data_IF_168645210973
#
_entry.id   IF_168645210973
#
_cell.length_a   1.000
_cell.length_b   1.000
_cell.length_c   1.000
_cell.angle_alpha   90.00
_cell.angle_beta   90.00
_cell.angle_gamma   90.00
#
_symmetry.space_group_name_H-M   'P 1'
#
loop_
_entity.id
_entity.type
_entity.pdbx_description
1 polymer ?
#
# COMPACT_ATOMS: atom_id res chain seq x y z
N UNK A 1 -19.64 0.18 15.29
CA UNK A 1 -19.63 -1.29 14.59
C UNK A 1 -18.36 -0.90 13.76
N UNK A 2 -18.07 -1.51 13.12
CA UNK A 2 -16.88 -2.02 12.47
C UNK A 2 -17.38 -2.58 11.24
N UNK A 3 -16.44 -1.83 10.07
CA UNK A 3 -16.72 -2.93 8.35
C UNK A 3 -16.15 -3.68 8.85
N UNK A 4 -16.80 -5.18 7.88
CA UNK A 4 -16.27 -5.98 7.85
C UNK A 4 -15.76 -6.26 6.62
N UNK A 5 -14.52 -6.40 6.88
CA UNK A 5 -13.54 -6.30 5.20
C UNK A 5 -13.10 -7.86 4.83
N UNK A 6 -13.81 -8.72 5.32
CA UNK A 6 -13.64 -10.41 5.00
C UNK A 6 -13.62 -10.33 3.09
N UNK A 7 -14.69 -10.19 3.03
CA UNK A 7 -15.21 -9.78 1.55
C UNK A 7 -14.16 -8.93 0.69
N UNK A 8 -13.55 -8.18 1.39
CA UNK A 8 -12.74 -7.11 0.28
C UNK A 8 -11.62 -8.28 0.40
N UNK A 9 -10.89 -9.09 1.18
CA UNK A 9 -9.73 -9.72 1.53
C UNK A 9 -9.55 -10.76 0.77
N UNK A 10 -11.33 -11.70 0.70
CA UNK A 10 -10.95 -12.92 0.19
C UNK A 10 -10.98 -12.57 -1.65
N UNK A 11 -11.61 -11.82 -2.31
CA UNK A 11 -11.68 -10.81 -3.34
C UNK A 11 -9.93 -10.66 -3.71
N UNK A 12 -9.37 -10.04 -3.04
CA UNK A 12 -8.02 -9.72 -3.63
C UNK A 12 -7.11 -11.02 -3.35
N UNK A 13 -7.32 -12.26 -2.28
CA UNK A 13 -6.60 -13.29 -2.23
C UNK A 13 -6.95 -13.93 -3.40
N UNK A 14 -8.02 -14.18 -4.33
CA UNK A 14 -8.64 -15.04 -5.22
C UNK A 14 -7.80 -14.49 -6.80
N UNK A 15 -7.62 -13.13 -6.83
CA UNK A 15 -7.14 -12.99 -8.13
C UNK A 15 -5.98 -13.42 -8.53
N UNK A 16 -6.29 -13.64 -9.80
CA UNK A 16 -5.22 -14.20 -10.75
C UNK A 16 -4.03 -12.94 -11.10
N UNK A 17 -2.81 -13.26 -11.11
CA UNK A 17 -1.50 -12.88 -11.78
C UNK A 17 -1.01 -13.04 -12.69
N UNK A 18 -0.11 -12.65 -13.85
CA UNK A 18 0.76 -13.02 -14.77
C UNK A 18 1.94 -13.86 -14.19
N UNK A 19 2.07 -14.76 -14.50
CA UNK A 19 3.18 -15.28 -13.84
C UNK A 19 4.71 -14.50 -13.34
N UNK A 20 4.82 -13.17 -13.65
CA UNK A 20 6.05 -12.43 -13.38
C UNK A 20 5.49 -11.29 -12.51
N UNK A 21 4.41 -11.77 -11.84
CA UNK A 21 3.76 -11.02 -10.81
C UNK A 21 3.13 -12.32 -9.56
N UNK A 22 3.34 -11.74 -8.42
CA UNK A 22 3.19 -12.60 -7.04
C UNK A 22 2.28 -11.71 -6.37
N UNK A 23 0.54 -12.26 -5.89
CA UNK A 23 -0.20 -11.85 -5.70
C UNK A 23 0.32 -12.66 -3.90
N UNK A 24 0.31 -11.45 -3.24
CA UNK A 24 1.13 -11.85 -1.76
C UNK A 24 -0.19 -11.98 -0.51
N UNK A 25 -1.43 -12.18 -1.20
CA UNK A 25 -2.11 -12.23 -0.53
C UNK A 25 -3.19 -13.68 -0.55
N UNK A 26 -2.46 -14.51 -1.88
CA UNK A 26 -3.24 -15.47 -2.51
C UNK A 26 -3.27 -16.65 -1.42
N UNK A 27 -4.48 -17.54 -1.62
CA UNK A 27 -5.11 -18.51 -0.91
C UNK A 27 -3.86 -20.34 -0.78
N UNK A 28 -2.98 -19.51 -1.78
CA UNK A 28 -2.36 -20.91 -1.93
C UNK A 28 -0.95 -21.21 -1.22
N UNK A 29 -0.13 -22.05 -1.34
CA UNK A 29 0.57 -23.06 -0.83
C UNK A 29 1.27 -22.23 0.51
N UNK A 30 1.59 -20.93 0.30
CA UNK A 30 2.59 -19.99 1.52
C UNK A 30 1.55 -19.70 2.82
N UNK A 31 2.20 -20.22 3.80
CA UNK A 31 1.32 -20.05 4.45
C UNK A 31 1.76 -18.42 5.14
N UNK A 32 2.79 -17.58 4.81
CA UNK A 32 2.86 -16.47 5.41
C UNK A 32 1.63 -15.34 4.85
N UNK A 33 1.21 -15.89 3.32
CA UNK A 33 -0.04 -15.05 3.07
C UNK A 33 -1.09 -15.04 4.20
N UNK A 34 -1.05 -16.01 5.12
CA UNK A 34 -2.41 -15.95 5.90
C UNK A 34 -2.07 -14.47 7.13
N UNK A 35 -0.91 -14.47 7.30
CA UNK A 35 -0.66 -13.24 8.65
C UNK A 35 0.00 -11.71 7.14
N UNK A 36 -0.26 -12.11 6.13
CA UNK A 36 -0.32 -10.99 5.35
C UNK A 36 -2.21 -10.36 5.05
N UNK A 37 -3.23 -11.01 4.56
CA UNK A 37 -4.46 -10.64 5.04
C UNK A 37 -4.76 -10.50 6.62
N UNK A 38 -4.06 -11.07 7.61
CA UNK A 38 -4.27 -10.59 8.75
C UNK A 38 -3.83 -9.27 9.16
N UNK A 39 -2.74 -8.52 8.80
CA UNK A 39 -2.25 -7.71 8.89
C UNK A 39 -3.11 -6.61 7.83
N UNK A 40 -3.77 -6.81 6.72
CA UNK A 40 -4.20 -6.47 5.37
C UNK A 40 -5.53 -5.74 6.12
N UNK A 41 -6.29 -7.16 6.89
CA UNK A 41 -7.88 -6.97 7.17
C UNK A 41 -7.48 -5.81 8.60
N UNK A 42 -6.51 -6.10 8.99
CA UNK A 42 -6.44 -5.34 10.25
C UNK A 42 -6.13 -3.69 10.13
N UNK A 43 -5.08 -3.21 9.20
CA UNK A 43 -5.25 -1.99 8.52
C UNK A 43 -6.29 -1.51 8.14
N UNK A 44 -7.36 -1.99 7.31
CA UNK A 44 -8.69 -1.59 6.97
C UNK A 44 -9.19 -1.19 8.15
N UNK A 45 -9.19 -2.28 9.02
CA UNK A 45 -10.31 -2.37 10.29
C UNK A 45 -10.22 -0.46 10.92
N UNK A 46 -8.64 -0.56 11.15
CA UNK A 46 -7.97 0.86 12.23
C UNK A 46 -8.07 1.44 11.54
N UNK A 47 -7.86 2.14 10.01
CA UNK A 47 -8.25 2.95 9.23
C UNK A 47 -9.70 3.47 9.19
N UNK A 48 -10.50 2.57 8.65
CA UNK A 48 -12.09 2.83 8.79
C UNK A 48 -12.72 3.05 10.50
N UNK A 49 -12.29 2.86 11.00
CA UNK A 49 -12.31 3.61 12.84
C UNK A 49 -11.85 4.74 13.13
N UNK A 50 -10.56 5.05 12.55
CA UNK A 50 -10.27 6.43 12.74
C UNK A 50 -11.13 7.43 11.53
N UNK A 51 -12.07 6.64 10.71
CA UNK A 51 -12.83 7.73 9.69
C UNK A 51 -11.03 8.35 9.11
N UNK A 52 -10.49 7.92 8.39
CA UNK A 52 -9.80 8.48 7.56
C UNK A 52 -10.21 9.29 6.57
N UNK A 53 -9.61 10.49 6.17
CA UNK A 53 -10.21 11.55 5.36
C UNK A 53 -9.64 11.57 3.96
N UNK A 54 -7.94 10.60 3.92
CA UNK A 54 -7.17 11.01 3.17
C UNK A 54 -6.86 9.84 2.58
N UNK A 55 -6.79 9.82 1.07
CA UNK A 55 -6.26 8.57 0.42
C UNK A 55 -4.93 8.52 -0.82
N UNK A 56 -3.77 8.04 -0.31
CA UNK A 56 -3.01 8.19 -1.42
C UNK A 56 -2.77 6.82 -2.26
N UNK A 57 -3.02 6.96 -3.39
CA UNK A 57 -2.66 5.98 -4.76
C UNK A 57 -1.56 5.79 -4.98
N UNK A 58 -0.51 4.88 -5.03
CA UNK A 58 1.02 4.64 -5.75
C UNK A 58 0.66 3.33 -6.70
N UNK A 59 2.08 3.04 -6.85
CA UNK A 59 2.31 2.31 -8.27
C UNK A 59 1.75 0.92 -7.94
N UNK A 60 2.62 -0.21 -7.83
CA UNK A 60 2.48 -1.29 -6.94
C UNK A 60 3.76 -1.41 -5.45
N UNK A 61 3.05 -2.57 -4.88
CA UNK A 61 4.80 -3.03 -4.09
C UNK A 61 5.76 -3.48 -5.29
N UNK A 62 6.82 -3.10 -3.96
CA UNK A 62 8.12 -3.56 -3.62
C UNK A 62 8.47 -4.50 -3.52
N UNK A 63 9.48 -5.57 -3.16
CA UNK A 63 9.61 -6.64 -2.71
C UNK A 63 9.83 -7.01 -1.31
N UNK A 64 10.82 -5.66 -0.94
CA UNK A 64 11.03 -5.06 0.46
C UNK A 64 9.68 -4.35 1.56
N UNK A 65 8.98 -4.15 0.37
CA UNK A 65 7.67 -3.77 1.57
C UNK A 65 6.45 -4.82 1.06
N UNK A 66 5.62 -4.30 0.66
CA UNK A 66 4.45 -4.61 1.14
C UNK A 66 4.28 -6.25 0.83
N UNK A 67 4.72 -6.71 -0.30
CA UNK A 67 4.98 -8.43 -0.76
C UNK A 67 5.18 -8.69 0.52
N UNK A 68 6.07 -8.44 1.12
CA UNK A 68 6.88 -9.28 2.67
C UNK A 68 5.71 -8.87 3.46
N UNK A 69 5.30 -7.28 3.92
CA UNK A 69 4.30 -7.18 5.00
C UNK A 69 3.03 -7.28 4.98
N UNK A 70 2.31 -7.46 3.50
CA UNK A 70 1.29 -7.83 3.45
C UNK A 70 0.35 -5.89 3.51
N UNK A 71 1.52 -4.84 4.13
CA UNK A 71 0.77 -3.84 4.32
C UNK A 71 1.37 -2.53 3.04
N UNK A 72 0.44 -1.86 2.05
CA UNK A 72 0.64 -0.84 1.61
C UNK A 72 1.59 -0.01 1.40
N UNK A 73 3.32 0.38 0.93
CA UNK A 73 3.97 1.38 1.34
C UNK A 73 4.33 1.27 2.25
N UNK A 74 5.04 0.00 3.23
CA UNK A 74 4.96 0.02 4.31
C UNK A 74 6.13 -1.18 4.24
N UNK A 75 7.61 -0.92 5.16
CA UNK A 75 8.89 -1.47 5.33
C UNK A 75 8.48 -2.61 6.72
N UNK A 76 9.42 -3.62 7.11
CA UNK A 76 8.91 -4.60 8.10
C UNK A 76 9.50 -3.75 9.30
N UNK A 77 10.40 -2.54 9.22
CA UNK A 77 10.81 -1.88 10.49
C UNK A 77 9.36 -1.33 10.64
N UNK A 78 8.88 -0.65 10.25
CA UNK A 78 7.16 0.11 10.33
C UNK A 78 6.46 -0.68 10.56
N UNK A 79 6.26 -2.03 10.34
CA UNK A 79 5.07 -2.85 10.30
C UNK A 79 5.87 -3.27 11.66
N UNK A 80 6.68 -3.64 12.45
CA UNK A 80 6.85 -4.16 13.72
C UNK A 80 6.97 -2.87 14.59
N UNK A 81 7.78 -1.59 14.30
CA UNK A 81 8.19 -0.70 15.06
C UNK A 81 7.01 0.20 15.73
N UNK A 82 6.19 0.21 14.84
CA UNK A 82 4.94 1.20 14.68
C UNK A 82 5.32 2.42 13.85
N UNK A 83 4.12 3.26 14.01
CA UNK A 83 4.46 4.86 13.88
C UNK A 83 3.81 5.35 15.49
N UNK A 84 4.29 5.54 16.45
CA UNK A 84 3.80 6.04 17.70
C UNK A 84 2.84 7.76 17.66
N UNK A 85 3.96 7.81 16.48
CA UNK A 85 3.35 9.64 16.41
C UNK A 85 1.77 10.15 16.18
N UNK A 86 1.54 8.82 15.27
CA UNK A 86 0.11 8.64 14.73
C UNK A 86 -0.84 7.80 15.29
N UNK A 87 -0.35 6.86 16.13
CA UNK A 87 -0.33 5.71 16.52
C UNK A 87 -0.82 4.73 16.12
N UNK A 88 -0.50 4.14 14.68
CA UNK A 88 -0.67 3.14 13.95
C UNK A 88 0.44 2.13 13.59
N UNK A 89 0.08 1.26 13.14
CA UNK A 89 1.10 -0.34 13.00
C UNK A 89 1.47 -0.41 14.00
N UNK A 90 2.41 -1.49 14.04
CA UNK A 90 3.30 -2.28 14.88
C UNK A 90 2.80 -3.08 16.22
N UNK A 91 3.49 -4.22 16.26
CA UNK A 91 3.53 -5.31 16.63
C UNK A 91 2.41 -5.43 17.86
N UNK A 92 2.71 -4.14 18.94
CA UNK A 92 2.36 -3.75 19.83
C UNK A 92 0.46 -3.53 19.77
N UNK A 93 0.42 -3.23 18.33
CA UNK A 93 -1.14 -2.95 18.32
C UNK A 93 -2.10 -3.96 17.24
N UNK A 94 -1.15 -5.55 17.41
CA UNK A 94 -1.74 -6.52 16.77
C UNK A 94 -1.30 -7.24 15.68
N UNK A 95 -0.68 -6.31 15.00
CA UNK A 95 0.39 -5.97 13.64
C UNK A 95 1.10 -7.89 13.46
N UNK A 96 1.96 -8.48 12.79
CA UNK A 96 2.09 -9.79 12.69
C UNK A 96 3.76 -9.45 11.96
N UNK A 97 4.72 -9.92 12.49
CA UNK A 97 5.93 -9.95 11.44
C UNK A 97 5.70 -10.88 10.44
N UNK A 98 6.12 -10.96 9.34
CA UNK A 98 6.01 -12.28 8.23
C UNK A 98 7.41 -12.41 8.28
N UNK A 99 7.58 -14.05 8.48
CA UNK A 99 9.21 -14.93 8.98
C UNK A 99 9.30 -15.86 7.79
N UNK A 100 8.55 -15.08 6.29
CA UNK A 100 9.23 -15.71 5.18
C UNK A 100 10.57 -16.24 4.96
N UNK A 101 11.24 -17.35 4.90
CA UNK A 101 12.76 -17.37 4.17
C UNK A 101 13.25 -16.87 3.11
N UNK A 102 14.50 -16.54 2.87
CA UNK A 102 14.95 -15.33 2.15
C UNK A 102 14.51 -13.99 2.52
N UNK A 103 13.68 -13.27 3.11
CA UNK A 103 13.61 -11.98 3.59
C UNK A 103 14.43 -11.64 5.15
N UNK A 104 14.95 -12.49 5.39
CA UNK A 104 15.76 -12.20 6.75
C UNK A 104 16.63 -10.82 6.62
N UNK A 105 17.61 -10.47 5.65
CA UNK A 105 18.10 -9.54 5.53
C UNK A 105 17.17 -8.02 5.31
N UNK A 106 15.94 -8.35 4.81
CA UNK A 106 14.74 -7.25 4.42
C UNK A 106 14.25 -6.31 5.38
N UNK A 107 15.19 -5.24 5.76
CA UNK A 107 14.13 -4.42 7.22
C UNK A 107 13.61 -3.46 6.92
N UNK A 108 14.15 -2.43 5.71
CA UNK A 108 13.78 -1.53 5.15
C UNK A 108 13.36 -1.07 3.49
N UNK A 109 12.38 -0.15 3.34
CA UNK A 109 11.75 -0.07 2.23
C UNK A 109 12.68 1.51 2.52
N UNK A 110 12.57 2.08 1.18
CA UNK A 110 13.03 3.22 1.09
C UNK A 110 11.73 4.60 1.19
N UNK A 111 10.95 4.14 0.15
CA UNK A 111 9.92 4.60 -0.06
C UNK A 111 8.78 4.58 1.10
N UNK A 112 8.63 3.33 1.99
CA UNK A 112 7.58 3.39 3.27
C UNK A 112 8.52 4.35 4.06
N UNK A 113 10.40 4.25 3.86
CA UNK A 113 10.51 5.71 5.32
C UNK A 113 10.38 6.76 5.22
N UNK A 114 10.31 7.13 3.77
CA UNK A 114 10.07 8.51 3.26
C UNK A 114 9.13 8.99 3.48
N UNK A 115 7.82 7.96 3.18
CA UNK A 115 6.28 8.34 3.74
C UNK A 115 6.25 8.46 5.07
N UNK A 116 6.40 7.30 6.19
CA UNK A 116 5.64 7.27 7.28
C UNK A 116 6.71 7.65 8.53
N UNK A 117 7.84 8.72 7.86
CA UNK A 117 8.34 10.10 8.18
C UNK A 117 7.60 11.21 8.25
N UNK A 118 7.38 11.08 7.26
CA UNK A 118 6.92 12.58 6.84
C UNK A 118 5.04 12.76 7.18
N UNK A 119 4.64 11.58 7.25
CA UNK A 119 3.25 11.51 7.86
C UNK A 119 2.50 12.20 9.34
N UNK A 120 3.79 11.95 10.23
CA UNK A 120 3.59 12.53 11.35
C UNK A 120 3.55 14.20 11.24
N UNK A 121 4.63 14.49 10.47
CA UNK A 121 4.92 16.15 9.93
C UNK A 121 3.79 16.35 9.69
N UNK A 122 3.20 15.93 9.37
CA UNK A 122 1.75 16.50 8.04
C UNK A 122 0.50 16.03 9.20
N UNK A 123 0.79 15.90 10.48
CA UNK A 123 -0.50 15.35 11.95
C UNK A 123 -1.82 14.00 10.48
N UNK A 124 -1.23 13.59 9.67
CA UNK A 124 -2.56 12.66 8.61
C UNK A 124 -2.32 11.19 8.58
N UNK A 125 -3.13 10.82 8.87
CA UNK A 125 -3.19 9.12 8.80
C UNK A 125 -4.16 8.55 7.11
N UNK A 126 -3.30 8.51 5.80
CA UNK A 126 -4.04 8.32 4.99
C UNK A 126 -4.35 6.26 5.04
N UNK A 127 -5.54 6.66 3.84
CA UNK A 127 -5.27 5.14 3.13
C UNK A 127 -4.32 5.26 2.10
N UNK A 128 -3.75 4.14 2.60
CA UNK A 128 -2.39 4.39 1.20
C UNK A 128 -2.74 3.06 0.50
N UNK A 129 -3.01 2.98 -0.65
CA UNK A 129 -2.66 1.81 -1.49
C UNK A 129 -2.43 1.74 -3.54
N UNK A 130 -2.22 0.45 -3.49
CA UNK A 130 -1.25 0.99 -5.11
C UNK A 130 -2.47 0.21 -6.26
N UNK A 131 -2.07 0.88 -6.93
CA UNK A 131 -3.13 0.87 -8.84
C UNK A 131 -2.92 -0.43 -8.73
N UNK A 132 -1.89 -1.16 -8.66
CA UNK A 132 -1.68 -2.63 -8.87
C UNK A 132 -1.21 -3.11 -7.61
N UNK A 133 -2.14 -3.87 -6.54
CA UNK A 133 -2.30 -4.33 -5.24
C UNK A 133 -1.12 -5.38 -5.03
N UNK A 134 -0.76 -6.28 -6.38
CA UNK A 134 0.24 -7.28 -6.17
C UNK A 134 1.68 -6.76 -6.53
N UNK A 135 2.48 -7.91 -6.48
CA UNK A 135 3.96 -7.35 -6.53
C UNK A 135 4.68 -8.08 -7.76
N UNK A 136 4.82 -7.24 -8.81
CA UNK A 136 5.62 -7.17 -10.64
C UNK A 136 7.03 -7.56 -10.44
N UNK A 137 7.49 -8.90 -10.67
CA UNK A 137 8.81 -8.92 -10.80
C UNK A 137 9.55 -9.18 -12.15
N UNK A 138 10.66 -8.71 -12.39
CA UNK A 138 11.33 -9.06 -13.66
C UNK A 138 11.15 -11.21 -13.69
N UNK A 139 10.60 -11.34 -15.21
CA UNK A 139 11.22 -12.97 -15.30
C UNK A 139 11.88 -13.62 -14.89
N UNK A 140 11.90 -14.82 -13.25
CA UNK A 140 12.74 -15.43 -13.05
C UNK A 140 13.58 -14.54 -11.79
N UNK A 141 13.36 -13.25 -11.72
CA UNK A 141 13.80 -12.92 -10.29
C UNK A 141 13.04 -12.48 -9.82
N UNK A 142 12.56 -13.11 -8.69
CA UNK A 142 11.54 -12.85 -7.68
C UNK A 142 11.81 -11.65 -6.64
N UNK A 143 12.88 -11.57 -6.61
CA UNK A 143 13.43 -10.28 -5.33
C UNK A 143 14.06 -9.18 -6.24
N UNK A 144 12.86 -8.64 -7.62
CA UNK A 144 13.41 -7.36 -8.46
C UNK A 144 11.94 -6.33 -8.43
N UNK A 145 11.80 -5.33 -8.81
CA UNK A 145 10.58 -4.69 -8.99
C UNK A 145 10.99 -4.36 -10.38
N UNK A 146 9.40 -4.55 -11.30
CA UNK A 146 9.22 -4.20 -12.32
C UNK A 146 7.89 -3.05 -12.22
N UNK A 147 8.17 -2.13 -13.18
CA UNK A 147 6.64 -1.16 -13.47
C UNK A 147 5.53 -2.07 -13.86
N UNK A 148 3.85 -2.11 -13.31
CA UNK A 148 2.99 -2.53 -13.65
C UNK A 148 2.71 -2.05 -15.25
N UNK A 149 2.31 -3.60 -15.76
CA UNK A 149 1.47 -3.16 -17.15
C UNK A 149 0.43 -2.46 -17.05
N UNK A 150 -0.41 -1.73 -18.12
CA UNK A 150 -1.34 -1.40 -18.26
C UNK A 150 -2.95 -2.36 -17.80
N UNK A 151 -2.35 -3.57 -17.96
CA UNK A 151 -3.61 -4.47 -17.91
C UNK A 151 -3.49 -4.94 -16.54
N UNK A 152 -2.53 -5.10 -15.71
CA UNK A 152 -2.41 -5.26 -14.25
C UNK A 152 -2.54 -3.85 -13.70
N UNK A 153 -2.71 -2.20 -14.19
CA UNK A 153 -3.28 -1.27 -13.51
C UNK A 153 -4.92 -1.72 -13.06
N UNK A 154 -5.53 -2.01 -14.73
CA UNK A 154 -6.78 -2.42 -14.86
C UNK A 154 -7.18 -3.50 -14.24
N UNK A 155 -6.62 -4.78 -13.66
CA UNK A 155 -7.13 -5.49 -12.81
C UNK A 155 -6.81 -5.33 -10.98
N UNK A 156 -6.60 -4.13 -11.13
CA UNK A 156 -6.38 -3.02 -9.48
C UNK A 156 -7.80 -2.16 -9.44
N UNK A 157 -8.07 -1.62 -10.75
CA UNK A 157 -9.27 -1.09 -10.57
C UNK A 157 -10.88 -0.76 -9.40
N UNK A 158 -11.00 -2.48 -10.31
CA UNK A 158 -12.03 -2.44 -8.97
C UNK A 158 -12.02 -2.67 -7.50
N UNK A 159 -10.62 -2.72 -7.19
CA UNK A 159 -10.42 -2.74 -5.84
C UNK A 159 -9.85 -1.54 -5.43
N UNK A 160 -9.67 -0.60 -6.03
CA UNK A 160 -9.45 0.69 -6.12
C UNK A 160 -11.14 1.49 -5.44
N UNK A 161 -11.82 1.45 -6.63
CA UNK A 161 -12.81 1.99 -6.81
C UNK A 161 -13.66 1.50 -5.60
N UNK A 162 -13.59 0.29 -4.84
CA UNK A 162 -14.68 -0.52 -3.59
C UNK A 162 -14.05 0.57 -2.35
N UNK A 163 -12.68 0.77 -2.50
CA UNK A 163 -12.01 1.27 -1.46
C UNK A 163 -12.38 2.80 -1.38
N UNK A 164 -12.16 3.52 -2.38
CA UNK A 164 -12.97 4.93 -2.30
C UNK A 164 -14.88 4.76 -1.83
N UNK A 165 -15.08 4.05 -2.67
CA UNK A 165 -16.61 3.83 -1.94
C UNK A 165 -16.93 3.15 -0.68
N UNK A 166 -15.98 2.39 -0.11
CA UNK A 166 -16.03 2.21 1.55
C UNK A 166 -15.85 3.50 2.48
N UNK A 167 -14.47 4.32 2.09
CA UNK A 167 -13.09 5.24 2.96
C UNK A 167 -14.45 6.28 2.70
N UNK A 168 -14.82 6.52 0.99
CA UNK A 168 -14.62 8.08 0.97
C UNK A 168 -14.14 9.44 1.31
N UNK A 169 -12.89 9.02 0.98
CA UNK A 169 -11.81 10.07 1.51
C UNK A 169 -12.45 11.38 0.77
N UNK A 170 -12.45 12.74 1.39
CA UNK A 170 -12.45 14.01 1.31
C UNK A 170 -11.37 14.40 0.15
N UNK A 171 -9.92 13.76 0.39
CA UNK A 171 -8.58 14.31 -0.47
C UNK A 171 -8.33 13.08 -0.72
N UNK A 172 -8.00 12.77 -2.23
CA UNK A 172 -7.17 12.14 -2.94
C UNK A 172 -5.83 12.33 -3.65
N UNK A 173 -4.56 11.69 -2.87
CA UNK A 173 -3.71 12.14 -3.59
C UNK A 173 -2.95 10.96 -4.38
N UNK A 174 -2.69 11.10 -5.35
CA UNK A 174 -1.66 10.31 -6.57
C UNK A 174 -0.20 9.98 -6.49
N UNK A 175 0.36 9.32 -5.97
CA UNK A 175 1.64 9.32 -6.08
C UNK A 175 2.49 8.39 -7.25
N UNK A 176 3.15 9.44 -8.05
CA UNK A 176 4.00 9.10 -9.53
C UNK A 176 2.59 9.13 -10.39
N UNK A 177 3.04 8.52 -11.44
CA UNK A 177 2.29 8.72 -12.47
C UNK A 177 1.06 7.68 -12.72
N UNK A 178 1.71 5.95 -12.00
CA UNK A 178 0.87 4.97 -12.62
C UNK A 178 -0.66 5.30 -11.66
N UNK A 179 -0.91 5.69 -10.18
CA UNK A 179 -1.81 5.96 -9.38
C UNK A 179 -2.46 7.18 -10.00
N UNK A 180 -1.66 8.24 -10.81
CA UNK A 180 -2.51 9.41 -11.08
C UNK A 180 -3.34 9.06 -12.48
N UNK A 181 -2.33 8.23 -13.48
CA UNK A 181 -3.39 7.84 -14.63
C UNK A 181 -4.34 6.70 -14.28
N UNK A 182 -4.56 5.98 -13.60
CA UNK A 182 -5.70 5.63 -12.77
C UNK A 182 -6.66 6.25 -12.69
N UNK A 183 -6.26 7.39 -11.66
CA UNK A 183 -7.53 8.15 -11.17
C UNK A 183 -8.09 8.51 -11.77
N UNK A 184 -6.92 9.37 -12.88
CA UNK A 184 -7.64 10.34 -14.09
C UNK A 184 -8.52 9.11 -14.81
N UNK A 185 -8.50 8.00 -15.37
CA UNK A 185 -9.25 7.15 -16.28
C UNK A 185 -10.74 6.89 -15.61
N UNK A 186 -10.47 7.01 -13.97
CA UNK A 186 -11.88 6.35 -13.00
C UNK A 186 -12.65 7.68 -12.93
N UNK A 187 -11.55 9.15 -13.37
CA UNK A 187 -12.86 10.22 -13.60
C UNK A 187 -12.69 10.82 -12.07
N UNK A 188 -11.47 10.81 -11.03
CA UNK A 188 -12.02 10.88 -9.91
C UNK A 188 -10.73 11.82 -9.47
N UNK A 189 -11.61 12.95 -9.13
CA UNK A 189 -10.18 14.06 -8.84
C UNK A 189 -9.28 13.59 -7.51
N UNK A 190 -8.46 14.34 -8.00
CA UNK A 190 -6.92 13.75 -7.15
C UNK A 190 -5.82 14.82 -7.23
N UNK A 191 -4.99 15.22 -6.21
CA UNK A 191 -3.79 15.69 -6.64
C UNK A 191 -2.14 15.25 -6.72
N UNK A 192 -1.87 15.02 -7.70
CA UNK A 192 -0.37 14.46 -8.21
C UNK A 192 0.77 15.05 -7.58
N UNK A 193 1.04 13.75 -6.78
CA UNK A 193 2.87 14.44 -6.40
C UNK A 193 3.34 13.45 -7.22
N UNK A 194 5.22 13.92 -6.78
CA UNK A 194 6.09 13.16 -7.71
C UNK A 194 6.42 12.11 -6.60
N UNK A 195 6.48 10.57 -7.38
CA UNK A 195 6.62 9.18 -6.63
C UNK A 195 8.36 9.90 -5.44
N UNK A 196 8.76 8.89 -4.40
CA UNK A 196 9.58 9.08 -3.98
C UNK A 196 11.20 9.03 -4.24
N UNK A 197 10.61 7.15 -4.88
CA UNK A 197 12.10 6.92 -5.04
C UNK A 197 12.67 7.15 -6.90
N UNK A 198 13.92 6.82 -6.91
CA UNK A 198 14.45 7.69 -7.98
C UNK A 198 15.54 9.54 -8.02
N UNK A 199 15.35 9.56 -6.76
CA UNK A 199 15.85 11.01 -6.55
C UNK A 199 14.53 11.74 -5.70
N UNK A 200 13.27 11.34 -6.10
CA UNK A 200 12.49 12.25 -6.23
C UNK A 200 11.55 12.50 -4.49
N UNK A 201 12.96 12.78 -4.02
CA UNK A 201 12.37 12.97 -2.16
C UNK A 201 12.00 13.95 -1.61
N UNK A 202 12.63 14.92 -2.23
CA UNK A 202 12.36 16.51 -2.07
C UNK A 202 10.89 16.94 -2.96
N UNK A 203 10.80 16.55 -3.61
CA UNK A 203 9.54 16.90 -4.61
C UNK A 203 8.36 16.47 -4.19
N UNK A 204 8.48 14.98 -3.32
CA UNK A 204 7.32 14.22 -2.59
C UNK A 204 7.11 15.16 -1.83
N UNK A 205 8.01 15.36 -0.73
CA UNK A 205 7.88 15.72 0.50
C UNK A 205 6.97 17.62 0.35
N UNK A 206 7.51 18.15 -0.74
CA UNK A 206 7.61 19.26 -1.20
C UNK A 206 5.65 19.54 -1.22
N UNK A 207 5.17 18.51 -2.59
CA UNK A 207 4.47 17.88 -3.02
C UNK A 207 2.91 17.78 -1.90
N UNK A 208 3.75 17.11 -1.11
CA UNK A 208 3.09 16.52 -0.12
C UNK A 208 2.31 17.48 0.77
N UNK A 209 3.23 18.09 1.45
CA UNK A 209 2.78 19.57 2.32
C UNK A 209 1.77 20.50 1.48
N UNK A 210 2.09 20.68 0.44
CA UNK A 210 1.27 21.59 -0.44
C UNK A 210 -0.03 20.94 -0.48
N UNK A 211 -0.14 19.64 -1.24
CA UNK A 211 -1.56 19.05 -1.29
C UNK A 211 -2.77 18.75 0.36
N UNK A 212 -1.16 18.67 1.65
CA UNK A 212 -2.24 18.33 2.63
C UNK A 212 -2.84 20.05 3.30
N UNK A 213 -2.15 21.16 2.77
CA UNK A 213 -2.67 22.22 3.54
C UNK A 213 -3.52 23.57 2.34
N UNK A 214 -3.77 22.71 0.56
CA UNK A 214 -4.47 23.44 0.02
C UNK A 214 -6.10 22.23 0.17
#
# INVERSE_FOLDING_TARGET
>A
MGYDFSSFIDRVSLIQTAPDAYNQFGAGDNPYNAIRRANLSRYLQDLFARQTEWMLLGEAPGYRGMRLTGLPMTGRRQLRDGVPELGVLGLARGYQDVPEPGFEAIQSEQTATILWNLLPELGIVPLVWGAFPFHPHEPGKMLSNRKPRANEVKLGQPLVRELLEIFKPKKVIAVGNVGYGLLTEMGVPCVKVRHPAQGGKNDFVAGMRAAVQG
#
